data_IF_779800749731
#
_entry.id   IF_779800749731
#
_cell.length_a   1.000
_cell.length_b   1.000
_cell.length_c   1.000
_cell.angle_alpha   90.00
_cell.angle_beta   90.00
_cell.angle_gamma   90.00
#
_symmetry.space_group_name_H-M   'P 1'
#
loop_
_entity.id
_entity.type
_entity.pdbx_description
1 polymer ?
#
# COMPACT_ATOMS: atom_id res chain seq x y z
N UNK A 1 -13.07 -9.77 -15.88
CA UNK A 1 -12.71 -10.29 -14.62
C UNK A 1 -11.27 -9.40 -14.30
N UNK A 2 -10.28 -10.04 -15.40
CA UNK A 2 -8.87 -9.16 -14.95
C UNK A 2 -8.71 -7.99 -15.30
N UNK A 3 -10.07 -7.21 -15.95
CA UNK A 3 -10.05 -5.72 -16.44
C UNK A 3 -10.46 -4.98 -14.70
N UNK A 4 -11.25 -5.15 -14.38
CA UNK A 4 -11.99 -4.65 -12.68
C UNK A 4 -10.82 -5.49 -11.81
N UNK A 5 -9.92 -6.03 -12.14
CA UNK A 5 -8.54 -6.38 -10.62
C UNK A 5 -7.95 -5.33 -11.13
N UNK A 6 -7.42 -4.68 -12.34
CA UNK A 6 -6.42 -4.14 -12.92
C UNK A 6 -7.26 -2.21 -12.19
N UNK A 7 -8.39 -2.20 -12.54
CA UNK A 7 -9.07 -0.93 -12.38
C UNK A 7 -8.73 -0.86 -10.72
N UNK A 8 -9.07 -1.67 -10.12
CA UNK A 8 -8.62 -1.52 -8.49
C UNK A 8 -7.36 -1.43 -8.12
N UNK A 9 -6.35 -2.16 -9.01
CA UNK A 9 -5.12 -2.13 -8.42
C UNK A 9 -4.52 -0.04 -8.29
N UNK A 10 -5.33 0.35 -9.88
CA UNK A 10 -5.18 1.37 -10.25
C UNK A 10 -5.19 2.05 -8.94
N UNK A 11 -6.51 2.48 -8.74
CA UNK A 11 -7.24 3.38 -7.76
C UNK A 11 -6.78 3.32 -6.09
N UNK A 12 -6.47 2.33 -6.20
CA UNK A 12 -5.36 1.50 -4.74
C UNK A 12 -4.68 2.38 -4.75
N UNK A 13 -3.50 2.51 -6.14
CA UNK A 13 -2.50 3.20 -5.54
C UNK A 13 -2.59 4.91 -5.71
N UNK A 14 -3.81 5.42 -6.32
CA UNK A 14 -4.19 6.49 -6.24
C UNK A 14 -4.05 7.64 -4.74
N UNK A 15 -5.06 6.01 -4.31
CA UNK A 15 -5.54 6.34 -2.54
C UNK A 15 -3.92 6.42 -1.95
N UNK A 16 -3.06 5.66 -2.40
CA UNK A 16 -2.06 5.33 -1.76
C UNK A 16 -0.97 7.00 -2.03
N UNK A 17 -1.17 7.81 -2.73
CA UNK A 17 -0.48 8.47 -3.23
C UNK A 17 -0.91 9.62 -2.32
N UNK A 18 -2.82 10.19 -2.70
CA UNK A 18 -3.20 10.95 -1.74
C UNK A 18 -2.74 11.14 -0.14
N UNK A 19 -2.56 9.69 0.24
CA UNK A 19 -2.38 9.55 1.81
C UNK A 19 -1.07 9.74 2.31
N UNK A 20 0.21 9.28 1.44
CA UNK A 20 1.54 9.74 1.34
C UNK A 20 1.66 11.23 1.41
N UNK A 21 0.72 12.06 0.57
CA UNK A 21 1.26 13.45 0.69
C UNK A 21 0.33 14.32 1.50
N UNK A 22 -0.67 13.64 2.03
CA UNK A 22 -1.09 14.23 3.50
C UNK A 22 -0.21 14.01 4.76
N UNK A 23 0.02 12.06 4.48
CA UNK A 23 1.36 12.06 5.94
C UNK A 23 2.21 13.22 6.09
N UNK A 24 2.66 13.61 4.48
CA UNK A 24 4.20 14.55 4.64
C UNK A 24 3.64 15.46 5.20
N UNK A 25 2.49 16.19 4.62
CA UNK A 25 2.10 17.58 4.94
C UNK A 25 1.40 17.64 6.44
N UNK A 26 1.77 17.06 7.35
CA UNK A 26 1.19 16.54 8.72
C UNK A 26 2.10 16.79 9.44
N UNK A 27 3.02 16.19 8.81
CA UNK A 27 4.52 15.85 9.38
C UNK A 27 5.07 16.85 9.63
N UNK A 28 5.35 18.02 8.34
CA UNK A 28 5.89 19.39 8.18
C UNK A 28 5.07 20.24 9.14
N UNK A 29 3.45 20.18 9.40
CA UNK A 29 3.16 20.81 10.24
C UNK A 29 2.97 20.80 11.66
N UNK A 30 3.67 19.43 11.93
CA UNK A 30 3.99 18.99 13.42
C UNK A 30 5.11 19.69 14.09
N UNK A 31 5.71 19.69 12.70
CA UNK A 31 7.44 19.98 12.74
C UNK A 31 6.91 21.53 12.91
N UNK A 32 6.96 22.52 12.27
CA UNK A 32 6.17 23.83 12.74
C UNK A 32 5.58 24.12 13.73
N UNK A 33 4.66 23.71 14.59
CA UNK A 33 4.22 23.31 15.36
C UNK A 33 4.62 23.05 16.86
N UNK A 34 5.66 22.30 16.63
CA UNK A 34 6.97 21.98 17.53
C UNK A 34 8.21 22.95 17.76
N UNK A 35 8.37 23.76 16.64
CA UNK A 35 9.11 24.63 16.96
C UNK A 35 8.91 25.67 17.43
N UNK A 36 7.43 26.18 16.86
CA UNK A 36 6.65 27.52 17.50
C UNK A 36 6.39 26.91 19.39
N UNK A 37 6.21 25.79 19.55
CA UNK A 37 5.62 25.14 21.19
C UNK A 37 7.22 25.89 21.81
N UNK A 38 8.08 25.24 21.17
CA UNK A 38 9.48 25.49 22.17
C UNK A 38 9.68 26.90 22.02
N UNK A 39 9.55 27.94 21.17
CA UNK A 39 10.06 29.27 21.25
C UNK A 39 9.16 30.23 22.22
N UNK A 40 7.89 29.25 22.97
CA UNK A 40 7.20 30.05 24.03
C UNK A 40 7.70 30.49 24.88
N UNK A 41 7.51 31.94 25.69
CA UNK A 41 8.22 32.08 26.91
C UNK A 41 8.17 30.72 27.99
N UNK A 42 6.80 30.21 28.35
CA UNK A 42 6.13 28.90 29.21
C UNK A 42 5.60 28.50 28.17
N UNK A 43 5.88 27.20 27.90
CA UNK A 43 5.25 25.98 27.34
C UNK A 43 3.57 26.23 28.57
N UNK A 44 2.23 26.40 27.69
CA UNK A 44 1.05 25.79 28.42
C UNK A 44 0.72 24.08 27.88
N UNK A 45 0.67 23.49 29.31
CA UNK A 45 0.64 22.45 29.52
C UNK A 45 -0.37 21.85 28.81
N UNK A 46 -1.19 22.05 28.33
CA UNK A 46 -2.17 21.34 27.56
C UNK A 46 -1.87 21.32 26.65
N UNK A 47 -1.14 22.32 25.68
CA UNK A 47 -0.68 22.54 24.17
C UNK A 47 0.41 21.80 24.01
N UNK A 48 1.33 21.15 24.88
CA UNK A 48 2.38 20.35 24.92
C UNK A 48 1.82 18.62 24.97
N UNK A 49 0.71 18.88 25.96
CA UNK A 49 -0.60 17.25 25.75
C UNK A 49 -0.84 16.85 24.59
N UNK A 50 -1.70 18.28 23.73
CA UNK A 50 -2.03 18.01 22.56
C UNK A 50 -0.97 17.73 21.47
N UNK A 51 0.36 18.16 21.73
CA UNK A 51 1.35 17.71 20.43
C UNK A 51 1.23 16.21 20.74
N UNK A 52 1.60 15.88 22.07
CA UNK A 52 2.00 14.53 22.63
C UNK A 52 1.10 13.82 21.96
N UNK A 53 -0.26 13.92 22.16
CA UNK A 53 -1.06 13.38 21.43
C UNK A 53 -1.02 12.95 20.00
N UNK A 54 -0.83 14.34 19.34
CA UNK A 54 -0.86 14.18 17.77
C UNK A 54 0.68 13.48 17.42
N UNK A 55 1.50 13.83 18.33
CA UNK A 55 2.87 12.99 17.53
C UNK A 55 2.05 10.82 18.00
N UNK A 56 1.77 10.52 19.29
CA UNK A 56 1.21 9.16 19.17
C UNK A 56 0.32 8.75 18.14
N UNK A 57 -0.65 9.73 17.57
CA UNK A 57 -1.75 9.19 16.44
C UNK A 57 -0.80 8.77 15.42
N UNK A 58 0.02 9.72 14.79
CA UNK A 58 1.15 9.97 13.59
C UNK A 58 1.75 8.43 13.85
N UNK A 59 2.33 8.17 14.94
CA UNK A 59 2.72 6.68 15.21
C UNK A 59 2.26 5.57 15.17
N UNK A 60 0.87 5.48 15.29
CA UNK A 60 -0.48 4.58 15.14
C UNK A 60 -0.32 4.49 13.68
N UNK A 61 -0.63 5.89 13.00
CA UNK A 61 -0.99 5.90 11.82
C UNK A 61 0.35 5.16 10.54
N UNK A 62 1.47 5.67 10.91
CA UNK A 62 2.59 4.99 10.27
C UNK A 62 2.65 3.40 10.09
N UNK A 63 2.16 2.89 11.68
CA UNK A 63 2.10 1.70 12.02
C UNK A 63 1.24 1.03 10.72
N UNK A 64 -0.10 1.45 11.05
CA UNK A 64 -0.72 1.20 10.09
C UNK A 64 -0.62 1.25 8.51
N UNK A 65 0.04 2.14 7.80
CA UNK A 65 0.49 2.58 6.37
C UNK A 65 1.53 1.11 6.06
N UNK A 66 2.44 0.51 7.20
CA UNK A 66 3.39 -0.39 7.47
C UNK A 66 2.75 -1.90 7.24
N UNK A 67 1.54 -2.15 7.68
CA UNK A 67 1.07 -3.06 7.62
C UNK A 67 0.08 -2.88 6.72
N UNK A 68 -0.49 -2.02 6.29
CA UNK A 68 -1.11 -2.20 5.17
C UNK A 68 -0.27 -2.04 3.42
N UNK A 69 0.84 -1.73 3.44
CA UNK A 69 1.82 -2.08 3.01
C UNK A 69 2.18 -3.48 2.43
N UNK A 70 2.20 -4.17 3.93
CA UNK A 70 2.57 -5.33 4.15
C UNK A 70 1.57 -6.32 3.55
N UNK A 71 0.32 -5.92 3.77
CA UNK A 71 -0.75 -6.81 3.00
C UNK A 71 -1.01 -6.71 1.76
N UNK A 72 -0.67 -5.42 1.44
CA UNK A 72 -0.42 -5.08 -0.48
C UNK A 72 0.17 -6.06 -0.91
N UNK A 73 1.48 -5.88 -0.56
CA UNK A 73 2.85 -6.90 -1.00
C UNK A 73 2.63 -8.38 -1.00
N UNK A 74 1.89 -8.53 -0.27
CA UNK A 74 1.29 -10.22 0.20
C UNK A 74 0.26 -10.27 -0.81
N UNK A 75 -0.80 -9.48 -0.91
CA UNK A 75 -1.66 -9.80 -2.76
C UNK A 75 -1.22 -9.85 -3.95
N UNK A 76 -0.02 -8.86 -3.99
CA UNK A 76 0.62 -8.90 -4.98
C UNK A 76 1.26 -9.88 -5.55
N UNK A 77 1.90 -10.91 -4.29
CA UNK A 77 2.66 -11.91 -4.41
C UNK A 77 1.92 -12.76 -4.43
N UNK A 78 0.41 -12.91 -3.96
CA UNK A 78 -0.73 -14.40 -4.54
C UNK A 78 -0.78 -14.06 -6.04
N UNK A 79 -1.39 -12.69 -6.42
CA UNK A 79 -1.86 -12.38 -7.50
C UNK A 79 -0.92 -12.90 -8.41
N UNK A 80 0.72 -12.75 -8.60
CA UNK A 80 1.55 -13.10 -9.45
C UNK A 80 1.48 -14.47 -9.42
N UNK A 81 1.61 -15.06 -8.34
CA UNK A 81 1.92 -16.55 -7.99
C UNK A 81 0.50 -17.45 -9.00
N UNK A 82 -0.47 -16.80 -8.78
CA UNK A 82 -1.24 -17.46 -9.34
C UNK A 82 -1.61 -17.59 -11.27
N UNK A 83 -1.23 -16.03 -11.85
CA UNK A 83 -0.60 -15.47 -12.80
C UNK A 83 0.67 -16.74 -13.49
N UNK A 84 1.34 -17.09 -12.99
CA UNK A 84 2.71 -17.85 -13.42
C UNK A 84 2.01 -19.50 -13.36
N UNK A 85 1.40 -20.20 -11.89
CA UNK A 85 0.82 -20.78 -12.42
C UNK A 85 -0.25 -21.27 -13.21
N UNK A 86 -1.01 -20.23 -13.57
CA UNK A 86 -2.01 -20.39 -14.89
C UNK A 86 -1.47 -20.39 -16.26
N UNK A 87 -0.03 -19.84 -16.43
CA UNK A 87 0.45 -19.69 -17.71
C UNK A 87 1.27 -20.89 -17.66
N UNK A 88 1.85 -21.35 -16.70
CA UNK A 88 2.32 -22.91 -16.95
C UNK A 88 1.09 -23.80 -17.40
N UNK A 89 0.27 -23.90 -16.84
CA UNK A 89 -1.05 -24.51 -17.03
C UNK A 89 -1.57 -24.53 -18.38
N UNK A 90 -1.61 -23.75 -18.96
CA UNK A 90 -1.63 -23.05 -20.75
C UNK A 90 -0.44 -23.74 -21.46
N UNK A 91 0.56 -23.87 -21.15
CA UNK A 91 1.56 -24.40 -21.81
C UNK A 91 1.75 -25.62 -21.92
N UNK A 92 1.94 -26.01 -20.85
CA UNK A 92 1.54 -28.14 -20.71
C UNK A 92 0.38 -28.52 -21.48
N UNK A 93 -0.75 -27.85 -21.82
CA UNK A 93 -2.20 -28.20 -22.39
C UNK A 93 -1.78 -27.95 -24.12
N UNK A 94 -0.76 -27.50 -24.40
CA UNK A 94 -0.13 -27.12 -25.81
C UNK A 94 1.04 -28.20 -26.67
N UNK A 95 0.98 -29.14 -26.09
CA UNK A 95 1.90 -30.00 -26.31
C UNK A 95 1.38 -31.82 -26.81
N UNK A 96 0.53 -31.71 -26.51
CA UNK A 96 -0.52 -33.18 -26.64
C UNK A 96 -1.22 -33.77 -27.79
N UNK A 97 -2.00 -32.70 -28.72
CA UNK A 97 -3.16 -33.33 -29.69
C UNK A 97 -2.28 -32.91 -31.29
N UNK A 98 -1.36 -33.82 -31.47
CA UNK A 98 -0.82 -34.48 -32.60
C UNK A 98 -0.89 -36.05 -32.99
N UNK A 99 -2.34 -35.87 -32.82
CA UNK A 99 -3.06 -37.02 -33.93
C UNK A 99 -3.15 -37.12 -35.01
N UNK A 100 -2.11 -37.34 -35.79
CA UNK A 100 -1.90 -37.95 -37.34
C UNK A 100 -2.40 -39.11 -37.05
N UNK A 101 -3.47 -39.32 -37.61
CA UNK A 101 -4.12 -40.58 -38.55
C UNK A 101 -3.22 -40.41 -39.98
N UNK A 102 -2.32 -41.51 -40.03
CA UNK A 102 -2.80 -41.96 -41.77
C UNK A 102 -2.30 -43.42 -41.64
N UNK A 103 -3.56 -43.72 -42.13
CA UNK A 103 -3.73 -45.49 -42.73
C UNK A 103 -3.89 -45.41 -44.39
N UNK A 104 -3.34 -46.06 -44.46
CA UNK A 104 -3.14 -46.69 -45.80
C UNK A 104 -1.86 -48.14 -46.42
#
# INVERSE_FOLDING_TARGET
MEEQAAEALVQQRGFEAELKHEVHGLVQTLDVLKKKNAALPIPDEERTQKIEALASSVATLEQELIRSESQHDEVIAEQLSHMTKSSESLNLGRKGSGSSRDGQ
#
